data_IF_882127966207
#
_entry.id   IF_882127966207
#
_cell.length_a   1.000
_cell.length_b   1.000
_cell.length_c   1.000
_cell.angle_alpha   90.00
_cell.angle_beta   90.00
_cell.angle_gamma   90.00
#
_symmetry.space_group_name_H-M   'P 1'
#
loop_
_entity.id
_entity.type
_entity.pdbx_description
1 polymer ?
#
# COMPACT_ATOMS: atom_id res chain seq x y z
N UNK A 1 15.93 18.76 5.13
CA UNK A 1 15.19 18.49 5.43
C UNK A 1 14.31 17.86 3.89
N UNK A 2 13.81 17.37 4.33
CA UNK A 2 12.63 17.35 3.02
C UNK A 2 11.50 17.76 2.92
N UNK A 3 11.90 18.70 1.99
CA UNK A 3 10.47 19.36 1.42
C UNK A 3 9.33 18.59 1.25
N UNK A 4 9.47 17.63 1.72
CA UNK A 4 8.24 16.59 0.44
C UNK A 4 6.50 16.61 1.82
N UNK A 5 5.91 16.69 0.96
CA UNK A 5 4.44 16.28 2.10
C UNK A 5 4.55 14.79 1.36
N UNK A 6 4.05 14.32 2.76
CA UNK A 6 4.05 12.85 2.42
C UNK A 6 2.12 12.73 2.18
N UNK A 7 2.15 11.41 1.68
CA UNK A 7 0.37 10.85 1.20
C UNK A 7 -0.49 11.66 2.16
N UNK A 8 -0.17 11.26 3.79
CA UNK A 8 -0.79 11.38 4.57
C UNK A 8 -1.14 12.94 4.64
N UNK A 9 -0.12 14.02 4.55
CA UNK A 9 -0.12 15.22 4.62
C UNK A 9 -1.21 15.99 3.68
N UNK A 10 -1.18 14.87 2.22
CA UNK A 10 -1.53 15.91 0.92
C UNK A 10 -3.15 15.34 0.98
N UNK A 11 -3.45 13.90 1.73
CA UNK A 11 -4.74 13.53 1.93
C UNK A 11 -5.54 14.32 3.07
N UNK A 12 -4.89 14.98 3.83
CA UNK A 12 -5.59 15.53 4.89
C UNK A 12 -5.88 17.02 4.55
N UNK A 13 -5.01 17.54 3.81
CA UNK A 13 -5.00 18.90 2.72
C UNK A 13 -6.29 18.69 2.00
N UNK A 14 -6.46 17.63 0.78
CA UNK A 14 -7.20 17.58 -0.01
C UNK A 14 -8.83 17.46 0.94
N UNK A 15 -9.13 16.71 1.96
CA UNK A 15 -10.20 16.03 2.45
C UNK A 15 -10.44 17.68 3.37
N UNK A 16 -9.73 18.27 3.68
CA UNK A 16 -10.08 19.81 4.39
C UNK A 16 -10.68 20.88 3.51
N UNK A 17 -9.81 21.05 2.26
CA UNK A 17 -10.00 21.98 1.06
C UNK A 17 -11.35 21.32 0.47
N UNK A 18 -12.03 20.07 0.21
CA UNK A 18 -13.07 19.56 -0.67
C UNK A 18 -14.49 19.35 0.50
N UNK A 19 -14.12 19.53 1.88
CA UNK A 19 -14.74 19.14 2.91
C UNK A 19 -15.80 17.90 2.56
N UNK A 20 -14.99 16.93 2.48
CA UNK A 20 -15.33 15.84 2.10
C UNK A 20 -16.24 14.93 3.20
N UNK A 21 -17.60 14.21 2.64
CA UNK A 21 -18.71 13.87 3.44
C UNK A 21 -18.85 12.26 3.81
N UNK A 22 -17.72 11.76 3.19
CA UNK A 22 -17.35 10.21 3.37
C UNK A 22 -15.83 10.02 3.41
N UNK A 23 -15.58 9.02 4.24
CA UNK A 23 -14.27 8.65 3.84
C UNK A 23 -13.42 8.86 2.35
N UNK A 24 -12.25 8.88 2.58
CA UNK A 24 -11.16 8.75 1.18
C UNK A 24 -10.22 8.23 1.73
N UNK A 25 -10.02 6.96 0.76
CA UNK A 25 -9.21 6.23 0.64
C UNK A 25 -8.38 6.26 -0.60
N UNK A 26 -6.73 6.12 0.07
CA UNK A 26 -5.60 6.35 -1.23
C UNK A 26 -5.10 4.62 -1.30
N UNK A 27 -5.27 3.80 -2.10
CA UNK A 27 -4.30 2.27 -2.08
C UNK A 27 -3.43 2.47 -3.04
N UNK A 28 -2.33 1.70 -2.67
CA UNK A 28 -0.89 1.86 -3.60
C UNK A 28 -0.35 0.25 -3.45
N UNK A 29 -0.16 -0.21 -4.46
CA UNK A 29 0.37 -1.86 -4.44
C UNK A 29 1.68 -2.04 -4.83
N UNK A 30 2.69 -3.01 -4.37
CA UNK A 30 3.61 -3.23 -5.04
C UNK A 30 3.72 -4.53 -5.24
N UNK A 31 4.08 -4.78 -6.40
CA UNK A 31 3.96 -6.24 -7.21
C UNK A 31 5.21 -6.80 -7.46
N UNK A 32 5.27 -8.32 -7.95
CA UNK A 32 6.64 -9.09 -8.61
C UNK A 32 6.51 -7.96 -10.08
N UNK A 33 5.82 -7.59 -10.29
CA UNK A 33 6.03 -7.46 -11.62
C UNK A 33 4.62 -6.28 -12.27
N UNK A 34 4.42 -6.52 -13.69
CA UNK A 34 3.77 -5.43 -14.11
C UNK A 34 2.30 -6.42 -15.35
N UNK A 35 2.29 -7.74 -15.04
CA UNK A 35 1.59 -8.73 -15.63
C UNK A 35 0.29 -9.16 -14.33
N UNK A 36 -0.60 -8.50 -14.59
CA UNK A 36 -1.73 -9.21 -13.98
C UNK A 36 -1.86 -10.50 -13.76
N UNK A 37 -2.04 -11.31 -14.45
CA UNK A 37 -1.95 -12.87 -14.86
C UNK A 37 -1.20 -13.67 -13.86
N UNK A 38 0.38 -13.17 -14.11
CA UNK A 38 1.45 -13.77 -13.57
C UNK A 38 1.85 -12.96 -12.45
N UNK A 39 1.94 -12.00 -12.24
CA UNK A 39 2.37 -11.17 -11.55
C UNK A 39 1.83 -11.46 -10.09
N UNK A 40 2.42 -11.04 -8.85
CA UNK A 40 1.68 -11.12 -6.95
C UNK A 40 1.96 -10.05 -6.21
N UNK A 41 1.05 -9.64 -5.37
CA UNK A 41 0.86 -8.57 -4.78
C UNK A 41 2.21 -8.79 -3.73
N UNK A 42 3.36 -7.91 -3.41
CA UNK A 42 4.15 -7.86 -2.51
C UNK A 42 4.06 -6.65 -1.36
N UNK A 43 3.12 -6.09 -1.48
CA UNK A 43 2.62 -5.10 -0.31
C UNK A 43 1.64 -4.07 -1.27
N UNK A 44 0.31 -4.52 0.21
CA UNK A 44 -0.49 -2.97 0.02
C UNK A 44 -0.35 -1.56 1.34
N UNK A 45 -0.69 -1.46 0.47
CA UNK A 45 -0.85 0.17 1.68
C UNK A 45 -1.85 1.44 1.26
N UNK A 46 -2.75 1.47 2.41
CA UNK A 46 -3.60 2.28 2.22
C UNK A 46 -3.73 3.61 3.34
N UNK A 47 -4.12 4.72 3.16
CA UNK A 47 -4.29 5.80 3.98
C UNK A 47 -6.02 6.28 3.97
N UNK A 48 -6.56 6.32 4.90
CA UNK A 48 -7.74 6.89 4.69
C UNK A 48 -8.33 7.81 5.84
N UNK A 49 -8.85 9.05 4.98
CA UNK A 49 -8.84 10.19 6.11
C UNK A 49 -10.52 10.30 6.08
N UNK A 50 -10.87 10.36 7.46
CA UNK A 50 -12.39 10.91 8.26
C UNK A 50 -12.77 12.11 7.13
N UNK A 51 -14.63 12.73 7.45
CA UNK A 51 -14.97 13.41 7.31
C UNK A 51 -14.44 13.99 8.47
N UNK A 52 -14.24 13.72 9.36
CA UNK A 52 -13.62 14.56 10.63
C UNK A 52 -12.21 14.42 11.24
N UNK A 53 -11.52 14.11 9.53
CA UNK A 53 -9.67 14.31 10.07
C UNK A 53 -8.96 13.46 10.47
N UNK A 54 -9.66 12.25 10.42
CA UNK A 54 -8.45 10.94 11.11
C UNK A 54 -8.09 10.43 10.30
N UNK A 55 -7.12 10.11 10.26
CA UNK A 55 -6.50 9.32 9.45
C UNK A 55 -6.05 8.18 9.80
N UNK A 56 -6.53 6.88 9.30
CA UNK A 56 -6.06 5.75 9.37
C UNK A 56 -5.45 5.26 8.24
N UNK A 57 -3.83 4.28 9.20
CA UNK A 57 -2.81 4.27 7.88
C UNK A 57 -2.78 2.58 8.13
N UNK A 58 -2.66 1.81 6.90
CA UNK A 58 -2.61 0.20 6.74
C UNK A 58 -1.42 -0.20 5.57
N UNK A 59 -0.71 -0.52 6.11
CA UNK A 59 0.47 -1.25 5.49
C UNK A 59 0.98 -2.82 5.67
N UNK A 60 0.96 -3.83 4.59
CA UNK A 60 1.18 -4.87 5.12
C UNK A 60 2.23 -5.67 3.48
N UNK A 61 3.24 -5.94 4.32
CA UNK A 61 4.20 -6.90 3.51
C UNK A 61 3.29 -8.00 3.34
N UNK A 62 3.44 -8.93 2.27
CA UNK A 62 2.68 -9.75 1.54
C UNK A 62 3.93 -11.16 0.88
N UNK A 63 4.36 -12.08 1.36
CA UNK A 63 4.58 -13.43 0.21
C UNK A 63 4.05 -13.66 -0.74
N UNK A 64 4.58 -13.10 -1.72
CA UNK A 64 4.62 -13.40 -3.18
C UNK A 64 4.11 -14.81 -3.61
N UNK A 65 4.76 -16.13 -2.89
CA UNK A 65 5.05 -17.36 -2.86
C UNK A 65 5.53 -17.68 -3.88
N UNK A 66 6.40 -16.58 -4.94
CA UNK A 66 7.36 -16.66 -5.91
C UNK A 66 8.27 -15.72 -5.71
N UNK A 67 9.69 -15.93 -6.26
CA UNK A 67 10.67 -14.42 -6.50
C UNK A 67 10.22 -13.55 -6.84
N UNK A 68 10.87 -12.35 -6.34
CA UNK A 68 10.34 -11.33 -6.64
C UNK A 68 11.63 -10.93 -7.37
N UNK A 69 11.39 -10.12 -8.93
CA UNK A 69 12.48 -10.13 -10.03
C UNK A 69 13.19 -9.05 -9.45
N UNK A 70 14.57 -8.77 -9.44
CA UNK A 70 15.47 -8.03 -9.20
C UNK A 70 14.88 -6.43 -9.72
N UNK A 71 14.87 -6.80 -10.48
CA UNK A 71 14.54 -5.04 -11.39
C UNK A 71 13.23 -4.58 -10.05
N UNK A 72 11.87 -5.51 -10.25
CA UNK A 72 10.98 -4.91 -9.24
C UNK A 72 11.39 -4.66 -7.44
N UNK A 73 12.63 -5.20 -7.16
CA UNK A 73 12.86 -4.56 -6.00
C UNK A 73 13.91 -3.53 -5.93
N UNK A 74 14.52 -2.88 -6.89
CA UNK A 74 14.89 -1.65 -7.57
C UNK A 74 14.08 -0.93 -7.36
N UNK A 75 12.83 -1.08 -7.93
CA UNK A 75 11.66 0.38 -7.62
C UNK A 75 10.93 -0.14 -6.70
N UNK A 76 10.83 -0.90 -5.92
CA UNK A 76 9.83 -0.93 -4.76
C UNK A 76 10.97 -0.99 -3.11
N UNK A 77 12.07 -1.78 -3.54
CA UNK A 77 12.99 -1.76 -2.54
C UNK A 77 12.81 -2.68 -1.45
N UNK A 78 11.70 -4.15 -2.04
CA UNK A 78 11.08 -5.31 -1.52
C UNK A 78 11.72 -6.51 -2.15
N UNK A 79 12.50 -6.95 -0.84
CA UNK A 79 13.30 -8.07 -1.31
C UNK A 79 12.42 -9.35 -0.89
N UNK A 80 13.02 -10.53 -1.51
CA UNK A 80 12.75 -12.15 -0.98
C UNK A 80 12.37 -12.53 0.74
N UNK A 81 13.65 -11.81 1.04
CA UNK A 81 13.86 -11.59 2.14
C UNK A 81 13.02 -11.20 3.40
N UNK A 82 13.15 -9.64 2.78
CA UNK A 82 11.76 -9.04 3.41
C UNK A 82 10.31 -9.57 3.72
N UNK A 83 9.92 -10.46 2.51
CA UNK A 83 8.31 -11.38 2.37
C UNK A 83 8.54 -12.48 2.87
N UNK A 84 9.23 -12.86 3.42
CA UNK A 84 9.51 -14.94 3.42
C UNK A 84 8.64 -14.84 4.49
N UNK A 85 8.48 -14.06 5.76
CA UNK A 85 8.14 -14.26 7.13
C UNK A 85 5.93 -13.47 6.78
N UNK A 86 6.24 -12.97 5.83
CA UNK A 86 4.60 -12.92 5.40
C UNK A 86 4.11 -13.55 5.67
N UNK A 87 2.44 -12.99 5.70
CA UNK A 87 1.39 -13.69 5.01
C UNK A 87 1.17 -13.77 3.86
N UNK A 88 0.39 -14.63 3.05
CA UNK A 88 0.32 -14.91 1.57
C UNK A 88 -1.13 -13.60 1.71
N UNK A 89 -1.40 -13.74 -0.16
CA UNK A 89 -2.70 -12.42 -0.13
C UNK A 89 -3.97 -13.49 0.45
N UNK A 90 -4.04 -14.49 -0.06
CA UNK A 90 -5.21 -14.92 0.65
C UNK A 90 -5.72 -14.96 2.16
N UNK A 91 -4.53 -14.25 3.12
CA UNK A 91 -5.31 -14.31 4.31
C UNK A 91 -5.00 -13.17 4.50
N UNK A 92 -5.12 -12.38 3.94
CA UNK A 92 -4.99 -10.65 3.73
C UNK A 92 -5.80 -10.48 2.98
N UNK A 93 -6.93 -10.88 2.47
CA UNK A 93 -8.24 -10.93 1.70
C UNK A 93 -8.83 -10.66 2.42
N UNK A 94 -9.01 -12.12 3.66
CA UNK A 94 -9.90 -12.78 4.08
C UNK A 94 -10.37 -11.91 5.27
N UNK A 95 -8.86 -11.04 5.57
CA UNK A 95 -8.65 -10.45 6.97
C UNK A 95 -9.37 -8.96 6.79
N UNK A 96 -9.43 -9.02 5.34
CA UNK A 96 -9.62 -6.98 4.99
C UNK A 96 -11.12 -6.91 4.48
N UNK A 97 -11.77 -8.04 4.45
CA UNK A 97 -12.92 -8.19 3.75
C UNK A 97 -14.41 -8.31 4.96
#
# INVERSE_FOLDING_TARGET
MSGHATLHDVLIEIASVLKIERPLTVLDVETTGVWPKSDRIVQIAYVTVTPDQKVIEYNQLINPERSIPAESTAIHRITDEDVKEAPVFREIAVAIT
#
